data_IF_418331908264
#
_entry.id   IF_418331908264
#
_cell.length_a   1.000
_cell.length_b   1.000
_cell.length_c   1.000
_cell.angle_alpha   90.00
_cell.angle_beta   90.00
_cell.angle_gamma   90.00
#
_symmetry.space_group_name_H-M   'P 1'
#
loop_
_entity.id
_entity.type
_entity.pdbx_description
1 polymer ?
#
# COMPACT_ATOMS: atom_id res chain seq x y z
N UNK A 1 10.61 -14.39 12.81
CA UNK A 1 9.86 -13.42 12.46
C UNK A 1 8.41 -13.56 12.41
N UNK A 2 7.96 -14.41 11.14
CA UNK A 2 6.33 -14.67 10.96
C UNK A 2 5.88 -15.40 12.19
N UNK A 3 4.63 -15.05 12.14
CA UNK A 3 3.76 -16.19 13.41
C UNK A 3 2.55 -17.02 12.86
N UNK A 4 2.39 -17.92 13.74
CA UNK A 4 1.04 -18.52 12.69
C UNK A 4 -0.13 -17.60 12.56
N UNK A 5 -0.77 -17.53 11.51
CA UNK A 5 -2.23 -16.67 11.94
C UNK A 5 -3.33 -17.42 12.67
N UNK A 6 -2.78 -18.95 13.03
CA UNK A 6 -3.98 -19.71 13.64
C UNK A 6 -3.56 -19.80 15.07
N UNK A 7 -2.33 -20.25 15.49
CA UNK A 7 -1.83 -20.54 17.13
C UNK A 7 -0.72 -19.44 17.67
N UNK A 8 -0.77 -17.92 16.79
CA UNK A 8 0.71 -16.93 17.02
C UNK A 8 1.59 -16.95 17.71
N UNK A 9 2.28 -18.89 17.56
CA UNK A 9 3.36 -19.60 17.76
C UNK A 9 4.47 -18.68 16.45
N UNK A 10 5.91 -18.60 16.78
CA UNK A 10 6.64 -18.57 15.32
C UNK A 10 6.39 -19.93 14.48
N UNK A 11 6.73 -19.25 13.28
CA UNK A 11 6.62 -19.84 12.24
C UNK A 11 8.38 -20.39 12.03
N UNK A 12 8.89 -21.55 11.42
CA UNK A 12 9.62 -21.62 11.01
C UNK A 12 10.19 -22.39 9.72
N UNK A 13 10.71 -22.19 8.82
CA UNK A 13 11.06 -22.96 7.64
C UNK A 13 10.96 -24.26 7.69
N UNK A 14 10.58 -25.20 6.44
CA UNK A 14 10.11 -26.49 6.24
C UNK A 14 9.87 -26.45 4.58
N UNK A 15 10.52 -27.59 4.16
CA UNK A 15 10.76 -27.52 2.97
C UNK A 15 10.47 -26.86 1.91
N UNK A 16 9.31 -26.24 1.10
CA UNK A 16 8.67 -25.52 0.57
C UNK A 16 8.07 -24.26 1.41
N UNK A 17 7.77 -24.23 2.56
CA UNK A 17 6.93 -23.91 3.45
C UNK A 17 7.59 -23.26 4.70
N UNK A 18 6.81 -23.32 5.55
CA UNK A 18 6.35 -23.01 6.72
C UNK A 18 5.61 -23.73 8.05
N UNK A 19 6.01 -24.05 8.88
CA UNK A 19 5.49 -24.60 9.97
C UNK A 19 5.39 -23.90 11.19
N UNK A 20 4.72 -24.54 12.33
CA UNK A 20 4.55 -23.89 13.53
C UNK A 20 4.88 -25.09 14.66
N UNK A 21 5.07 -24.69 16.15
CA UNK A 21 5.36 -26.26 16.85
C UNK A 21 4.05 -26.69 17.22
N UNK A 22 2.93 -26.19 16.87
CA UNK A 22 1.44 -26.64 17.00
C UNK A 22 1.22 -27.63 15.43
N UNK A 23 2.00 -27.86 14.19
CA UNK A 23 2.19 -28.74 13.33
C UNK A 23 1.64 -27.76 12.32
N UNK A 24 0.71 -26.54 12.30
CA UNK A 24 0.11 -25.65 11.31
C UNK A 24 1.19 -25.60 10.19
N UNK A 25 0.51 -26.03 8.75
CA UNK A 25 1.52 -25.75 7.62
C UNK A 25 1.59 -24.85 6.83
N UNK A 26 2.06 -24.07 5.93
CA UNK A 26 1.78 -23.24 5.36
C UNK A 26 2.53 -23.21 4.02
N UNK A 27 2.23 -23.72 2.63
CA UNK A 27 2.92 -23.78 1.50
C UNK A 27 3.24 -22.50 1.17
N UNK A 28 5.00 -22.04 0.36
CA UNK A 28 4.93 -21.36 -0.81
C UNK A 28 4.42 -21.30 -1.89
N UNK A 29 3.68 -21.02 -2.05
CA UNK A 29 2.97 -20.73 -3.83
C UNK A 29 4.37 -20.67 -4.88
N UNK A 30 4.06 -21.18 -5.50
CA UNK A 30 5.35 -21.20 -6.74
C UNK A 30 5.68 -19.90 -7.01
N UNK A 31 4.70 -19.20 -6.88
CA UNK A 31 5.11 -17.83 -7.38
C UNK A 31 6.13 -16.65 -6.22
N UNK A 32 6.12 -17.57 -5.16
CA UNK A 32 7.22 -17.10 -4.06
C UNK A 32 6.37 -16.82 -2.63
N UNK A 33 4.86 -16.25 -3.10
CA UNK A 33 4.24 -15.84 -1.33
C UNK A 33 4.13 -17.08 -0.39
N UNK A 34 3.38 -16.53 0.81
CA UNK A 34 3.13 -17.22 1.60
C UNK A 34 1.53 -16.85 1.68
N UNK A 35 0.81 -17.49 1.99
CA UNK A 35 -0.84 -17.75 2.00
C UNK A 35 -1.31 -17.58 3.59
N UNK A 36 -1.40 -16.71 4.45
CA UNK A 36 -1.00 -16.73 5.90
C UNK A 36 -2.69 -16.10 6.50
N UNK A 37 -3.45 -15.95 5.39
CA UNK A 37 -5.03 -15.62 5.39
C UNK A 37 -5.94 -16.62 5.59
N UNK A 38 -5.93 -17.16 6.98
CA UNK A 38 -7.34 -17.96 7.33
C UNK A 38 -8.65 -18.00 6.62
N UNK A 39 -9.35 -19.04 6.06
CA UNK A 39 -10.41 -19.41 5.26
C UNK A 39 -11.62 -18.26 6.38
N UNK A 40 -11.47 -18.62 7.53
CA UNK A 40 -12.29 -17.77 8.52
C UNK A 40 -12.52 -16.54 8.88
N UNK A 41 -11.65 -15.83 8.15
CA UNK A 41 -11.27 -14.44 8.13
C UNK A 41 -11.53 -13.70 7.01
N UNK A 42 -11.86 -14.50 6.28
CA UNK A 42 -12.55 -13.98 4.89
C UNK A 42 -13.91 -13.50 4.63
N UNK A 43 -14.13 -12.08 4.72
CA UNK A 43 -15.36 -11.24 4.81
C UNK A 43 -16.15 -11.54 3.58
N UNK A 44 -15.42 -11.81 2.20
CA UNK A 44 -15.95 -11.57 0.89
C UNK A 44 -14.40 -12.72 0.13
N UNK A 45 -15.71 -13.63 -0.78
CA UNK A 45 -14.62 -14.49 -2.11
C UNK A 45 -14.16 -13.17 -2.50
N UNK A 46 -14.24 -11.91 -2.75
CA UNK A 46 -13.49 -11.20 -3.91
C UNK A 46 -13.34 -9.40 -3.17
N UNK A 47 -12.30 -9.15 -1.72
CA UNK A 47 -12.47 -8.01 -1.29
C UNK A 47 -11.76 -7.32 -2.11
N UNK A 48 -12.10 -6.25 -2.92
CA UNK A 48 -11.18 -5.14 -3.40
C UNK A 48 -11.57 -4.77 -4.32
N UNK A 49 -10.55 -4.66 -5.31
CA UNK A 49 -10.38 -4.15 -7.02
C UNK A 49 -10.64 -5.22 -7.78
N UNK A 50 -11.86 -5.13 -8.71
CA UNK A 50 -11.93 -5.64 -10.09
C UNK A 50 -10.23 -6.08 -10.90
N UNK A 51 -10.46 -6.92 -11.67
CA UNK A 51 -9.20 -7.42 -12.20
C UNK A 51 -9.41 -6.04 -13.24
N UNK A 52 -10.38 -5.55 -14.02
CA UNK A 52 -10.33 -4.40 -15.16
C UNK A 52 -9.54 -3.00 -13.80
N UNK A 53 -9.42 -3.04 -12.90
CA UNK A 53 -9.12 -1.74 -12.07
C UNK A 53 -7.71 -1.98 -11.76
N UNK A 54 -7.58 -3.16 -11.55
CA UNK A 54 -6.13 -3.69 -11.19
C UNK A 54 -4.88 -3.59 -12.29
N UNK A 55 -5.50 -4.15 -13.29
CA UNK A 55 -4.75 -3.91 -15.09
C UNK A 55 -4.56 -2.74 -15.27
N UNK A 56 -5.63 -1.77 -15.18
CA UNK A 56 -5.54 -0.12 -15.43
C UNK A 56 -5.00 0.65 -14.40
N UNK A 57 -4.69 0.15 -12.75
CA UNK A 57 -4.06 0.75 -12.16
C UNK A 57 -2.15 0.41 -12.55
N UNK A 58 -2.00 -0.87 -12.71
CA UNK A 58 -1.05 -1.21 -13.33
C UNK A 58 -0.70 -0.53 -14.45
N UNK A 59 -1.39 -0.11 -15.18
CA UNK A 59 -0.85 0.26 -16.92
C UNK A 59 -0.67 1.74 -16.37
N UNK A 60 -1.25 2.67 -15.90
CA UNK A 60 -1.05 3.91 -15.10
C UNK A 60 0.62 4.11 -14.39
N UNK A 61 0.32 3.14 -13.65
CA UNK A 61 1.57 3.47 -12.66
C UNK A 61 3.17 2.55 -13.28
N UNK A 62 2.82 1.64 -14.03
CA UNK A 62 4.05 1.12 -14.73
C UNK A 62 4.62 2.16 -16.61
N UNK A 63 3.81 2.81 -16.59
CA UNK A 63 3.70 4.16 -17.82
C UNK A 63 4.36 5.41 -16.82
N UNK A 64 4.65 5.29 -15.47
CA UNK A 64 5.09 6.41 -15.18
C UNK A 64 4.54 7.06 -14.57
N UNK A 65 3.47 7.80 -14.60
CA UNK A 65 2.60 9.33 -13.98
C UNK A 65 2.73 9.02 -12.93
N UNK A 66 3.06 8.19 -12.03
CA UNK A 66 2.95 8.31 -10.46
C UNK A 66 4.71 8.00 -9.71
N UNK A 67 5.30 8.12 -10.97
CA UNK A 67 6.97 7.40 -10.52
C UNK A 67 7.48 8.57 -9.68
N UNK A 68 7.50 10.20 -9.39
CA UNK A 68 7.66 11.11 -8.78
C UNK A 68 7.60 10.96 -7.28
N UNK A 69 6.11 9.80 -6.88
CA UNK A 69 5.85 9.66 -5.89
C UNK A 69 6.87 8.58 -5.21
N UNK A 70 6.57 7.54 -5.91
CA UNK A 70 7.48 6.38 -5.39
C UNK A 70 8.65 6.49 -5.05
N UNK A 71 9.81 7.56 -6.26
CA UNK A 71 11.23 7.94 -5.97
C UNK A 71 10.79 8.75 -4.35
N UNK A 72 10.05 9.24 -4.25
CA UNK A 72 9.99 9.62 -3.09
C UNK A 72 9.84 8.98 -1.74
N UNK A 73 9.12 8.15 -2.08
CA UNK A 73 8.80 6.88 -1.06
C UNK A 73 10.10 6.28 -0.70
N UNK A 74 10.74 6.04 -1.75
CA UNK A 74 11.80 5.48 -1.36
C UNK A 74 13.47 5.66 -0.96
N UNK A 75 13.27 7.20 -1.24
CA UNK A 75 14.06 7.61 -0.32
C UNK A 75 13.86 7.81 1.15
N UNK A 76 12.84 8.39 1.21
CA UNK A 76 12.49 8.67 2.84
C UNK A 76 12.30 7.36 3.35
N UNK A 77 11.90 6.30 2.85
CA UNK A 77 12.84 4.35 3.32
C UNK A 77 14.25 4.78 3.74
N UNK A 78 15.01 5.05 2.54
CA UNK A 78 16.57 4.97 2.94
C UNK A 78 16.52 5.80 3.49
N UNK A 79 16.32 6.99 4.01
CA UNK A 79 17.26 7.61 4.97
C UNK A 79 16.83 7.47 6.62
N UNK A 80 15.88 6.72 6.34
CA UNK A 80 15.92 5.68 8.16
C UNK A 80 16.47 4.93 8.29
N UNK A 81 17.15 3.93 7.00
CA UNK A 81 18.16 2.72 6.93
C UNK A 81 17.34 1.83 8.10
N UNK A 82 16.36 1.16 8.04
CA UNK A 82 15.52 0.29 8.72
C UNK A 82 16.51 -0.69 8.19
N UNK A 83 16.73 -2.00 9.31
CA UNK A 83 17.00 -3.17 9.59
C UNK A 83 15.57 -4.36 8.53
N UNK A 84 14.27 -3.92 8.95
CA UNK A 84 13.20 -4.52 8.62
C UNK A 84 12.23 -3.81 8.18
N UNK A 85 11.54 -3.75 7.08
CA UNK A 85 10.13 -3.11 6.58
C UNK A 85 9.06 -3.97 6.64
N UNK A 86 7.97 -3.35 6.68
CA UNK A 86 6.54 -4.10 6.02
C UNK A 86 5.79 -3.00 4.99
N UNK A 87 5.51 -3.43 3.89
CA UNK A 87 4.36 -2.98 3.07
C UNK A 87 3.34 -3.13 3.65
N UNK A 88 2.34 -2.55 4.05
CA UNK A 88 0.71 -2.69 4.22
C UNK A 88 -0.48 -2.38 3.77
N UNK A 89 -0.57 -3.55 2.96
CA UNK A 89 -1.43 -3.24 1.76
C UNK A 89 -0.57 -2.68 0.21
N UNK A 90 0.03 -3.82 0.17
CA UNK A 90 0.97 -3.61 -1.06
C UNK A 90 0.47 -3.38 -2.58
N UNK A 91 -0.59 -4.37 -2.26
CA UNK A 91 -1.09 -4.05 -4.15
C UNK A 91 -0.46 -5.01 -5.22
N UNK A 92 -0.30 -4.47 -6.53
CA UNK A 92 0.26 -5.45 -6.48
C UNK A 92 1.82 -4.79 -7.07
N UNK A 93 2.86 -4.24 -6.00
CA UNK A 93 3.75 -4.12 -5.40
C UNK A 93 4.80 -3.15 -6.00
N UNK A 94 4.00 -2.38 -6.58
CA UNK A 94 4.75 -1.13 -7.52
C UNK A 94 5.77 -0.29 -6.70
N UNK A 95 5.19 0.94 -5.71
CA UNK A 95 5.33 1.08 -4.87
C UNK A 95 6.55 0.48 -3.89
N UNK A 96 6.17 -0.80 -3.58
CA UNK A 96 6.93 -1.72 -2.48
C UNK A 96 8.54 -2.05 -3.70
N UNK A 97 8.65 -2.36 -4.56
CA UNK A 97 9.71 -2.64 -5.57
C UNK A 97 10.94 -1.35 -5.73
N UNK A 98 9.96 -0.47 -5.55
CA UNK A 98 11.00 0.89 -5.11
C UNK A 98 11.58 0.75 -4.02
N UNK A 99 10.90 0.62 -2.81
CA UNK A 99 11.50 0.99 -1.51
C UNK A 99 12.59 -0.19 -1.80
N UNK A 100 12.00 -1.75 -2.04
CA UNK A 100 12.89 -2.65 -2.08
C UNK A 100 14.44 -2.43 -2.99
N UNK A 101 13.87 -1.47 -3.80
CA UNK A 101 15.41 -1.33 -4.49
C UNK A 101 16.24 -0.47 -3.84
N UNK A 102 15.85 0.41 -3.02
CA UNK A 102 16.34 1.91 -2.40
C UNK A 102 16.76 0.77 -0.76
N UNK A 103 16.21 0.12 -0.44
CA UNK A 103 16.68 -1.04 0.53
C UNK A 103 17.31 -2.59 0.08
N UNK A 104 18.46 -2.88 -0.71
CA UNK A 104 18.57 -4.31 -0.73
C UNK A 104 19.41 -4.93 0.41
N UNK A 105 19.55 -4.62 1.27
CA UNK A 105 20.12 -5.04 2.72
C UNK A 105 18.98 -5.66 3.76
N UNK A 106 18.30 -4.25 3.59
CA UNK A 106 16.95 -4.62 4.27
C UNK A 106 16.14 -5.94 4.39
N UNK A 107 15.49 -6.28 5.37
CA UNK A 107 14.68 -7.50 5.57
C UNK A 107 13.28 -6.99 5.14
N UNK A 108 12.75 -7.54 3.90
CA UNK A 108 11.32 -6.83 3.74
C UNK A 108 10.78 -7.63 3.22
N UNK A 109 8.94 -6.95 3.78
CA UNK A 109 8.23 -7.99 4.10
C UNK A 109 7.20 -7.43 3.14
N UNK A 110 6.14 -7.73 2.59
CA UNK A 110 4.85 -6.77 1.72
C UNK A 110 3.71 -8.26 1.80
N UNK A 111 2.85 -7.38 2.42
CA UNK A 111 1.28 -7.92 2.59
C UNK A 111 0.29 -7.29 1.88
N UNK A 112 -0.56 -8.26 1.43
CA UNK A 112 -2.21 -7.91 0.52
C UNK A 112 -3.28 -8.67 1.35
N UNK A 113 -4.47 -8.23 0.95
CA UNK A 113 -5.58 -9.49 1.09
C UNK A 113 -5.92 -10.31 -0.04
N UNK A 114 -5.13 -9.49 -1.25
CA UNK A 114 -5.62 -9.79 -2.32
C UNK A 114 -4.80 -10.91 -3.16
N UNK A 115 -5.07 -11.96 -3.11
CA UNK A 115 -3.88 -12.97 -3.95
C UNK A 115 -3.44 -12.91 -4.66
N UNK A 116 -4.40 -12.22 -5.77
CA UNK A 116 -4.32 -12.02 -7.43
C UNK A 116 -3.37 -10.94 -7.30
N UNK A 117 -3.48 -9.72 -6.52
CA UNK A 117 -2.36 -8.75 -6.47
C UNK A 117 -1.08 -9.24 -6.14
N UNK A 118 -1.13 -9.87 -5.11
CA UNK A 118 0.48 -10.49 -4.26
C UNK A 118 1.11 -11.37 -5.42
N UNK A 119 0.73 -11.90 -5.85
CA UNK A 119 0.47 -13.28 -7.25
C UNK A 119 1.49 -12.27 -8.08
N UNK A 120 1.23 -11.37 -8.42
CA UNK A 120 1.59 -10.24 -9.33
C UNK A 120 3.04 -9.72 -8.97
N UNK A 121 2.77 -9.40 -7.31
CA UNK A 121 4.05 -8.77 -7.29
C UNK A 121 5.27 -9.14 -6.88
N UNK A 122 5.03 -10.09 -6.50
CA UNK A 122 6.29 -11.24 -6.17
C UNK A 122 7.31 -11.14 -7.43
N UNK A 123 6.95 -10.95 -8.71
CA UNK A 123 7.53 -10.47 -9.71
C UNK A 123 8.90 -9.51 -9.47
N UNK A 124 7.84 -8.59 -8.84
CA UNK A 124 9.15 -6.95 -8.96
C UNK A 124 9.73 -6.95 -8.20
N UNK A 125 9.62 -8.00 -7.00
CA UNK A 125 11.03 -8.03 -6.03
C UNK A 125 10.76 -8.98 -5.59
N UNK A 126 11.60 -10.39 -6.18
CA UNK A 126 11.80 -11.33 -5.73
C UNK A 126 12.30 -12.04 -4.34
N UNK A 127 13.27 -10.79 -3.77
CA UNK A 127 13.87 -11.09 -2.67
C UNK A 127 12.98 -10.94 -1.27
N UNK A 128 11.86 -10.12 -1.78
CA UNK A 128 11.08 -9.63 -0.77
C UNK A 128 9.89 -11.32 0.20
N UNK A 129 10.45 -11.06 1.51
CA UNK A 129 8.92 -11.84 1.99
C UNK A 129 7.42 -11.54 1.30
N UNK A 130 6.53 -12.33 0.85
CA UNK A 130 5.19 -11.47 -0.06
C UNK A 130 4.72 -12.67 0.78
N UNK A 131 3.76 -12.00 1.52
CA UNK A 131 2.23 -12.67 2.07
C UNK A 131 0.47 -12.14 1.63
N UNK A 132 0.12 -13.21 1.30
CA UNK A 132 -1.49 -13.16 1.32
C UNK A 132 -1.79 -13.12 3.04
N UNK A 133 -2.32 -11.53 3.41
CA UNK A 133 -2.50 -11.56 5.39
C UNK A 133 -3.54 -10.49 4.85
N UNK A 134 -4.11 -10.29 6.53
CA UNK A 134 -4.98 -8.85 6.57
C UNK A 134 -4.37 -7.87 7.18
N UNK A 135 -4.52 -6.93 6.80
CA UNK A 135 -3.31 -5.68 7.83
C UNK A 135 -4.10 -5.84 9.17
N UNK A 136 -5.53 -6.16 9.46
CA UNK A 136 -6.17 -6.29 10.60
C UNK A 136 -5.38 -7.14 11.58
N UNK A 137 -4.69 -8.22 11.06
CA UNK A 137 -3.68 -9.52 12.01
C UNK A 137 -2.90 -9.57 11.44
N UNK A 138 -1.72 -9.20 11.23
CA UNK A 138 -0.68 -9.08 10.80
C UNK A 138 0.49 -10.54 11.01
N UNK A 139 1.05 -11.54 10.22
CA UNK A 139 1.44 -12.74 10.40
C UNK A 139 2.43 -12.58 10.85
N UNK A 140 3.63 -11.02 11.85
CA UNK A 140 4.35 -11.25 11.90
C UNK A 140 4.21 -10.97 13.92
N UNK A 141 5.71 -10.92 13.99
CA UNK A 141 5.87 -10.96 15.61
C UNK A 141 5.48 -9.47 15.99
N UNK A 142 5.66 -9.24 17.55
CA UNK A 142 5.56 -7.53 18.15
C UNK A 142 6.38 -7.31 17.78
N UNK A 143 6.55 -5.79 18.02
CA UNK A 143 8.06 -5.11 18.15
C UNK A 143 9.04 -5.74 17.05
N UNK A 144 8.91 -5.78 15.65
CA UNK A 144 9.21 -6.67 15.06
C UNK A 144 9.92 -5.88 13.39
N UNK A 145 9.16 -4.64 13.06
CA UNK A 145 9.65 -4.00 12.54
C UNK A 145 10.15 -2.70 12.60
N UNK A 146 11.62 -2.35 11.86
CA UNK A 146 11.63 -0.73 11.94
C UNK A 146 11.07 0.27 11.05
N UNK A 147 10.26 -0.06 10.40
CA UNK A 147 9.95 0.88 9.26
C UNK A 147 8.46 -0.04 8.77
N UNK A 148 7.64 0.93 8.42
CA UNK A 148 5.94 0.26 8.26
C UNK A 148 5.64 1.24 7.07
N UNK A 149 4.96 0.75 5.64
CA UNK A 149 4.76 1.91 4.68
C UNK A 149 3.14 1.29 4.87
N UNK A 150 2.60 2.26 4.30
CA UNK A 150 1.51 2.49 4.23
C UNK A 150 0.51 3.44 2.93
N UNK A 151 0.80 2.95 1.52
CA UNK A 151 0.62 3.65 0.49
C UNK A 151 -0.88 3.46 -0.06
N UNK A 152 -1.76 4.30 0.24
CA UNK A 152 -2.60 4.71 -0.08
C UNK A 152 -3.99 3.39 0.43
N UNK A 153 -3.68 2.82 1.44
CA UNK A 153 -4.23 1.73 2.08
C UNK A 153 -4.73 2.19 3.38
N UNK A 154 -5.87 1.62 3.80
CA UNK A 154 -6.72 1.68 5.07
C UNK A 154 -5.05 1.11 6.08
N UNK A 155 -5.66 1.73 7.39
CA UNK A 155 -4.12 1.54 8.23
C UNK A 155 -5.08 0.84 9.91
N UNK A 156 -4.64 -0.15 10.02
CA UNK A 156 -5.05 -0.62 11.54
C UNK A 156 -4.08 -0.04 12.83
N UNK A 157 -4.68 1.03 13.14
CA UNK A 157 -3.25 1.71 14.52
C UNK A 157 -3.07 0.63 14.86
N UNK A 158 -3.47 -0.29 15.97
CA UNK A 158 -3.01 -0.81 17.41
C UNK A 158 -2.81 -2.19 16.54
N UNK A 159 -2.64 -2.67 15.33
CA UNK A 159 -1.45 -3.41 14.48
C UNK A 159 -0.31 -2.62 14.05
N UNK A 160 -0.30 -1.73 13.74
CA UNK A 160 0.80 -1.09 13.20
C UNK A 160 2.20 -0.77 14.51
N UNK A 161 1.18 -0.25 15.84
CA UNK A 161 1.92 -0.02 16.94
C UNK A 161 2.20 -1.47 16.99
N UNK A 162 1.43 -2.56 17.41
CA UNK A 162 2.21 -4.03 18.02
C UNK A 162 3.32 -3.95 17.17
N UNK A 163 3.77 -3.89 15.73
CA UNK A 163 4.58 -4.59 14.63
C UNK A 163 6.00 -3.70 14.65
N UNK A 164 5.73 -2.40 15.13
CA UNK A 164 6.41 -1.28 15.37
C UNK A 164 7.90 -1.55 16.55
N UNK A 165 8.93 -1.96 16.55
CA UNK A 165 9.99 -1.57 17.33
C UNK A 165 9.83 -0.16 18.34
N UNK A 166 10.28 -0.21 19.66
CA UNK A 166 10.80 1.05 20.23
C UNK A 166 11.35 2.03 19.23
N UNK A 167 11.45 3.38 18.95
CA UNK A 167 11.57 3.95 18.10
C UNK A 167 11.65 3.87 16.82
N UNK A 168 11.08 2.72 16.25
CA UNK A 168 10.44 2.77 14.79
C UNK A 168 9.65 3.40 14.01
N UNK A 169 9.21 4.02 13.01
CA UNK A 169 8.26 4.29 12.71
C UNK A 169 7.48 3.86 11.17
N UNK A 170 6.28 4.87 11.05
CA UNK A 170 4.81 4.56 10.03
C UNK A 170 5.65 5.75 8.89
N UNK A 171 5.91 5.27 7.37
CA UNK A 171 5.50 5.80 6.54
C UNK A 171 4.51 5.86 6.07
N UNK A 172 3.83 6.73 5.86
CA UNK A 172 2.43 6.64 5.49
C UNK A 172 2.37 7.91 4.14
N UNK A 173 1.51 7.01 2.95
CA UNK A 173 1.17 8.14 1.70
C UNK A 173 -0.31 8.34 1.64
N UNK A 174 -0.85 9.39 1.13
CA UNK A 174 -1.91 9.67 1.25
C UNK A 174 -1.95 11.05 0.65
N UNK A 175 -3.38 11.36 -0.49
CA UNK A 175 -3.98 12.70 -1.06
C UNK A 175 -3.94 13.47 -0.21
N UNK A 176 -3.83 14.89 -0.63
CA UNK A 176 -4.30 15.94 0.04
C UNK A 176 -5.61 16.44 -0.55
N UNK A 177 -6.17 17.46 0.20
CA UNK A 177 -7.36 18.01 -0.19
C UNK A 177 -7.01 18.75 -1.95
N UNK A 178 -5.80 18.95 -2.07
CA UNK A 178 -5.22 19.42 -3.18
C UNK A 178 -5.44 18.46 -4.82
N UNK A 179 -5.69 17.34 -4.13
CA UNK A 179 -5.31 15.85 -5.24
C UNK A 179 -5.80 15.31 -5.90
N UNK A 180 -5.76 15.78 -7.67
CA UNK A 180 -6.57 15.49 -8.53
C UNK A 180 -7.93 16.51 -8.48
N UNK A 181 -7.56 18.10 -8.00
CA UNK A 181 -8.54 18.67 -8.01
C UNK A 181 -9.36 19.38 -9.13
N UNK A 182 -8.68 19.55 -10.25
CA UNK A 182 -8.95 19.42 -12.15
C UNK A 182 -10.04 18.44 -12.44
N UNK A 183 -9.68 17.00 -12.06
CA UNK A 183 -9.86 16.11 -12.31
C UNK A 183 -11.50 15.90 -11.90
N UNK A 184 -11.74 16.44 -10.42
CA UNK A 184 -12.70 16.02 -9.75
C UNK A 184 -13.47 17.46 -10.35
N UNK A 185 -13.28 18.24 -10.33
CA UNK A 185 -14.42 19.70 -11.23
C UNK A 185 -15.12 18.99 -12.20
N UNK A 186 -14.53 17.82 -13.52
CA UNK A 186 -15.02 17.41 -14.12
C UNK A 186 -16.23 16.54 -14.00
N UNK A 187 -15.96 15.70 -12.43
CA UNK A 187 -16.96 14.57 -12.43
C UNK A 187 -18.01 15.07 -11.56
N UNK A 188 -17.78 16.15 -10.56
CA UNK A 188 -19.28 16.58 -9.48
C UNK A 188 -19.38 17.82 -9.88
N UNK A 189 -20.13 18.19 -9.79
CA UNK A 189 -21.42 19.50 -9.92
C UNK A 189 -19.93 20.50 -8.86
N UNK A 190 -20.28 19.82 -7.59
CA UNK A 190 -19.30 20.99 -6.69
C UNK A 190 -18.49 20.13 -5.39
N UNK A 191 -17.08 20.37 -5.66
CA UNK A 191 -15.97 19.74 -5.37
C UNK A 191 -16.22 19.73 -3.45
N UNK A 192 -16.41 19.04 -2.88
CA UNK A 192 -16.97 18.84 -1.01
C UNK A 192 -15.38 18.74 -1.07
N UNK A 193 -15.00 19.92 0.03
CA UNK A 193 -13.74 19.89 1.24
C UNK A 193 -14.05 18.81 1.67
N UNK A 194 -12.31 18.09 1.92
CA UNK A 194 -12.68 17.50 3.44
C UNK A 194 -11.64 17.44 4.06
N UNK A 195 -11.23 16.73 5.01
CA UNK A 195 -10.19 17.43 5.70
C UNK A 195 -8.95 16.00 5.91
N UNK A 196 -8.13 16.36 5.16
CA UNK A 196 -6.85 15.12 4.51
C UNK A 196 -6.18 15.14 5.90
N UNK A 197 -6.47 15.85 7.31
CA UNK A 197 -5.28 15.75 8.59
C UNK A 197 -5.93 15.09 9.63
N UNK A 198 -7.32 14.62 9.26
CA UNK A 198 -8.78 13.48 10.50
C UNK A 198 -7.62 12.50 10.60
N UNK A 199 -6.97 11.67 9.73
CA UNK A 199 -6.05 10.34 10.47
C UNK A 199 -4.76 10.94 11.36
N UNK A 200 -4.22 12.02 11.30
CA UNK A 200 -3.83 12.39 12.36
C UNK A 200 -4.02 12.20 14.00
N UNK A 201 -5.42 13.14 13.85
CA UNK A 201 -6.26 12.86 15.06
C UNK A 201 -6.17 11.33 15.67
N UNK A 202 -5.85 10.18 14.52
CA UNK A 202 -6.25 8.65 14.88
C UNK A 202 -5.06 8.03 15.36
N UNK A 203 -4.16 8.77 15.81
CA UNK A 203 -2.44 8.59 16.15
C UNK A 203 -2.42 8.08 17.71
N UNK A 204 -2.47 7.07 18.07
CA UNK A 204 -2.76 6.76 19.37
C UNK A 204 -1.63 6.93 20.22
N UNK A 205 -1.47 7.35 21.23
CA UNK A 205 -0.37 7.41 22.83
C UNK A 205 0.36 6.29 22.35
N UNK A 206 1.58 6.45 22.52
CA UNK A 206 2.66 5.95 22.37
C UNK A 206 3.29 6.44 21.23
N UNK A 207 2.93 7.03 19.66
CA UNK A 207 3.03 7.43 18.55
C UNK A 207 2.85 8.84 18.14
N UNK A 208 3.90 9.76 17.59
CA UNK A 208 3.41 11.03 17.44
C UNK A 208 4.09 11.02 15.94
N UNK A 209 3.01 12.27 15.34
CA UNK A 209 4.00 12.76 13.93
C UNK A 209 5.26 13.23 14.43
N UNK A 210 6.36 13.03 13.80
CA UNK A 210 7.46 13.65 13.62
C UNK A 210 7.88 14.38 12.49
N UNK A 211 7.28 13.96 11.32
CA UNK A 211 7.49 14.79 9.89
C UNK A 211 6.19 14.78 8.90
N UNK A 212 6.01 15.70 8.37
CA UNK A 212 5.10 15.72 7.21
C UNK A 212 5.31 16.71 6.17
N UNK A 213 5.53 16.01 4.97
CA UNK A 213 5.87 16.87 4.08
C UNK A 213 4.67 16.11 2.58
N UNK A 214 4.60 17.45 1.66
CA UNK A 214 3.72 17.42 0.49
C UNK A 214 4.57 17.14 -1.05
N UNK A 215 4.47 16.26 -1.60
CA UNK A 215 4.46 16.62 -3.18
C UNK A 215 3.66 16.90 -4.11
N UNK A 216 4.09 17.92 -4.40
CA UNK A 216 3.11 18.01 -5.95
C UNK A 216 3.81 18.64 -6.94
N UNK A 217 3.18 17.99 -7.79
CA UNK A 217 3.16 18.22 -9.44
C UNK A 217 2.48 18.25 -10.20
N UNK A 218 2.69 18.39 -11.63
CA UNK A 218 1.21 18.68 -12.85
C UNK A 218 1.64 16.97 -13.47
N UNK A 219 0.42 16.80 -13.56
CA UNK A 219 0.29 15.33 -14.09
C UNK A 219 -0.64 15.60 -15.31
N UNK A 220 0.25 15.58 -16.69
CA UNK A 220 -0.80 15.82 -17.73
C UNK A 220 -0.53 14.46 -19.32
N UNK A 221 -2.11 14.34 -19.00
CA UNK A 221 -2.48 13.06 -19.54
C UNK A 221 -3.35 13.41 -20.84
N UNK A 222 -1.93 12.72 -21.95
CA UNK A 222 -2.39 13.22 -23.50
C UNK A 222 -2.96 11.97 -24.34
N UNK A 223 -3.11 10.82 -23.19
CA UNK A 223 -4.16 9.71 -23.98
C UNK A 223 -5.47 9.24 -23.46
N UNK A 224 -6.02 8.84 -24.32
CA UNK A 224 -7.44 8.69 -23.62
C UNK A 224 -7.66 7.43 -22.68
N UNK A 225 -6.15 6.53 -22.92
CA UNK A 225 -6.01 5.28 -22.19
C UNK A 225 -5.87 5.90 -20.68
N UNK A 226 -4.43 6.28 -20.86
CA UNK A 226 -4.19 7.15 -19.59
C UNK A 226 -5.28 7.52 -18.68
N UNK A 227 -6.05 8.53 -19.30
CA UNK A 227 -7.63 9.07 -18.34
C UNK A 227 -8.52 8.00 -18.16
N UNK A 228 -8.51 6.97 -19.06
CA UNK A 228 -9.69 6.25 -18.65
C UNK A 228 -8.86 5.15 -17.62
N UNK A 229 -7.52 5.10 -17.30
CA UNK A 229 -6.86 3.72 -16.61
C UNK A 229 -6.77 5.22 -14.79
N UNK A 230 -6.94 6.34 -14.94
CA UNK A 230 -7.22 7.23 -13.86
C UNK A 230 -7.97 7.51 -13.27
N UNK A 231 -9.32 7.10 -14.04
CA UNK A 231 -10.54 7.44 -13.58
C UNK A 231 -10.45 5.76 -12.93
N UNK A 232 -10.68 4.55 -13.69
CA UNK A 232 -10.29 3.43 -13.16
C UNK A 232 -10.05 3.14 -11.94
N UNK A 233 -8.63 3.39 -11.65
CA UNK A 233 -7.66 3.30 -10.38
C UNK A 233 -8.73 4.51 -9.10
N UNK A 234 -9.69 5.50 -9.38
CA UNK A 234 -9.93 6.30 -8.45
C UNK A 234 -11.50 6.36 -7.88
N UNK A 235 -11.71 6.08 -6.56
CA UNK A 235 -13.31 6.52 -5.98
C UNK A 235 -14.40 7.34 -7.08
N UNK A 236 -12.95 8.33 -7.29
CA UNK A 236 -14.00 9.28 -8.45
C UNK A 236 -14.55 9.17 -9.52
N UNK A 237 -13.79 8.16 -10.33
CA UNK A 237 -14.36 7.79 -11.89
C UNK A 237 -15.61 6.61 -11.63
N UNK A 238 -15.67 5.88 -10.30
CA UNK A 238 -17.03 4.90 -10.16
C UNK A 238 -17.99 5.66 -9.56
N UNK A 239 -18.48 7.00 -8.84
CA UNK A 239 -19.29 7.98 -8.31
C UNK A 239 -20.09 8.50 -9.74
N UNK A 240 -19.07 8.87 -11.21
CA UNK A 240 -19.32 9.90 -12.16
C UNK A 240 -20.47 9.11 -12.90
N UNK A 241 -21.02 9.71 -13.80
CA UNK A 241 -21.73 9.55 -14.51
C UNK A 241 -21.18 8.77 -15.67
N UNK A 242 -22.07 7.90 -16.44
CA UNK A 242 -21.49 7.43 -17.72
C UNK A 242 -20.54 9.08 -18.84
N UNK A 243 -22.01 9.96 -18.89
CA UNK A 243 -21.15 11.53 -19.46
C UNK A 243 -19.99 12.08 -19.05
N UNK A 244 -19.89 12.33 -18.00
CA UNK A 244 -18.91 12.76 -17.02
C UNK A 244 -17.31 12.38 -17.56
N UNK A 245 -17.39 10.29 -16.95
CA UNK A 245 -16.46 9.42 -17.91
C UNK A 245 -16.02 10.38 -19.12
N UNK A 246 -16.81 9.57 -19.90
CA UNK A 246 -16.86 9.85 -21.41
C UNK A 246 -15.86 11.53 -21.55
N UNK A 247 -16.46 12.52 -21.06
CA UNK A 247 -15.94 13.63 -21.05
C UNK A 247 -14.37 14.15 -20.82
N UNK A 248 -14.31 13.43 -19.92
CA UNK A 248 -12.81 13.30 -19.19
C UNK A 248 -11.98 12.67 -20.65
N UNK A 249 -12.34 11.52 -20.56
CA UNK A 249 -11.54 10.35 -21.54
C UNK A 249 -11.60 11.36 -22.73
N UNK A 250 -12.41 11.70 -23.33
CA UNK A 250 -12.17 12.31 -24.67
C UNK A 250 -11.49 13.62 -25.02
N UNK A 251 -11.64 14.04 -23.27
CA UNK A 251 -10.87 15.79 -23.61
C UNK A 251 -9.48 15.21 -23.03
N UNK A 252 -7.99 16.51 -23.10
CA UNK A 252 -6.86 16.78 -22.48
C UNK A 252 -7.24 16.57 -21.02
N UNK A 253 -6.56 15.95 -20.54
CA UNK A 253 -6.44 16.06 -19.10
C UNK A 253 -4.93 16.53 -18.30
N UNK A 254 -5.22 17.79 -17.88
CA UNK A 254 -3.93 18.47 -16.83
C UNK A 254 -4.35 18.38 -15.23
N UNK A 255 -3.70 17.60 -14.43
CA UNK A 255 -4.36 17.67 -13.10
C UNK A 255 -3.30 17.68 -11.88
N UNK A 256 -3.42 18.22 -10.83
CA UNK A 256 -2.11 18.67 -10.05
C UNK A 256 -2.19 17.04 -9.30
N UNK A 257 -1.09 16.39 -8.80
CA UNK A 257 -0.96 15.70 -7.93
C UNK A 257 -0.22 16.22 -6.70
N UNK A 258 -1.20 16.20 -5.62
CA UNK A 258 -0.79 16.53 -4.51
C UNK A 258 -0.75 15.34 -3.99
N UNK A 259 0.43 15.46 -3.09
CA UNK A 259 0.13 13.68 -2.43
C UNK A 259 1.49 14.37 -1.26
N UNK A 260 0.23 13.70 0.21
CA UNK A 260 1.26 14.08 1.90
C UNK A 260 1.91 12.31 2.10
N UNK A 261 3.12 12.85 2.45
CA UNK A 261 3.72 11.63 3.32
C UNK A 261 3.69 12.10 4.83
N UNK A 262 4.14 11.38 5.65
CA UNK A 262 3.76 11.41 7.34
C UNK A 262 4.66 10.77 7.70
N UNK A 263 5.54 11.07 8.58
CA UNK A 263 6.43 9.85 9.25
C UNK A 263 6.01 10.13 10.75
N UNK A 264 5.08 9.09 11.00
CA UNK A 264 4.65 8.84 12.98
C UNK A 264 5.84 7.75 13.43
N UNK A 265 6.69 8.36 14.29
CA UNK A 265 7.36 7.42 15.62
C UNK A 265 6.53 6.90 16.31
N UNK A 266 6.95 5.37 16.73
CA UNK A 266 6.42 4.64 18.17
C UNK A 266 7.62 5.54 19.15
N UNK A 267 7.17 5.99 19.88
CA UNK A 267 8.48 5.91 21.19
C UNK A 267 9.13 4.89 21.95
N UNK A 268 10.26 5.66 22.02
CA UNK A 268 11.42 4.49 22.53
C UNK A 268 10.97 4.11 24.06
#
# INVERSE_FOLDING_TARGET
>A
MLICPICRSSLTSVDNGVVCSSNHRFDRARQGYLNLLPVQHKNSRDPGDNQAMVEARRRFLDAGHYAPLATRLAQLAAERSPGRWLDIGCGEGYYTAQVAQALPDADGYALDISREAVKRACKRAPQLEWLVASMARVPLADASCDLLASVFSPLDWSEARRLLAPGGGLLRMGPTREHLWELRGLLYDEIRDYDDEKHLSLIPPGMQLVHSETLTFELQLDSAQARADLLAMTPHGWRASAERRAAVIDATLRSRVAIRYDWIERDR
#
